data_IF_565358410027
#
_entry.id   IF_565358410027
#
_cell.length_a   1.000
_cell.length_b   1.000
_cell.length_c   1.000
_cell.angle_alpha   90.00
_cell.angle_beta   90.00
_cell.angle_gamma   90.00
#
_symmetry.space_group_name_H-M   'P 1'
#
loop_
_entity.id
_entity.type
_entity.pdbx_description
1 polymer ?
#
# COMPACT_ATOMS: atom_id res chain seq x y z
N UNK A 1 -32.20 10.35 3.19
CA UNK A 1 -31.96 10.29 4.73
C UNK A 1 -31.36 9.03 5.13
N UNK A 2 -30.00 8.54 4.62
CA UNK A 2 -29.50 7.02 5.06
C UNK A 2 -27.82 7.70 4.67
N UNK A 3 -27.71 8.77 5.50
CA UNK A 3 -26.47 9.24 5.74
C UNK A 3 -25.97 9.47 7.33
N UNK A 4 -26.65 8.93 8.44
CA UNK A 4 -25.97 9.23 9.51
C UNK A 4 -25.88 7.45 10.46
N UNK A 5 -25.70 7.19 10.02
CA UNK A 5 -24.98 5.51 10.81
C UNK A 5 -24.09 5.37 10.41
N UNK A 6 -22.78 5.68 10.09
CA UNK A 6 -21.39 5.15 10.49
C UNK A 6 -20.55 6.13 10.83
N UNK A 7 -20.71 6.52 12.02
CA UNK A 7 -20.03 7.42 12.92
C UNK A 7 -19.80 7.35 14.25
N UNK A 8 -20.22 5.54 14.74
CA UNK A 8 -20.99 5.59 16.13
C UNK A 8 -19.84 4.56 16.79
N UNK A 9 -18.84 4.36 15.73
CA UNK A 9 -18.35 3.15 16.77
C UNK A 9 -16.39 3.50 16.89
N UNK A 10 -16.13 4.43 16.51
CA UNK A 10 -14.53 4.62 17.02
C UNK A 10 -14.70 5.61 18.16
N UNK A 11 -15.15 4.72 19.32
CA UNK A 11 -14.23 4.99 21.09
C UNK A 11 -12.86 4.57 20.63
N UNK A 12 -12.09 5.84 20.30
CA UNK A 12 -10.52 5.59 20.84
C UNK A 12 -10.95 6.57 22.11
N UNK A 13 -11.23 5.43 22.79
CA UNK A 13 -10.72 4.99 24.52
C UNK A 13 -9.33 4.96 24.55
N UNK A 14 -8.34 6.32 24.84
CA UNK A 14 -7.15 6.47 25.16
C UNK A 14 -7.11 5.88 26.67
N UNK A 15 -6.80 4.38 26.99
CA UNK A 15 -6.60 4.12 28.15
C UNK A 15 -5.63 5.19 28.92
N UNK A 16 -5.99 6.07 30.01
CA UNK A 16 -4.79 6.33 30.24
C UNK A 16 -3.44 5.92 30.98
N UNK A 17 -2.13 6.39 30.52
CA UNK A 17 -1.01 5.80 30.55
C UNK A 17 -0.96 4.99 31.91
N UNK A 18 -0.98 3.97 32.25
CA UNK A 18 -0.66 3.30 33.84
C UNK A 18 0.52 4.31 33.84
N UNK A 19 0.49 4.41 34.92
CA UNK A 19 1.53 5.15 35.70
C UNK A 19 2.56 4.55 35.94
N UNK A 20 3.54 4.92 35.40
CA UNK A 20 4.87 3.82 34.97
C UNK A 20 5.30 3.97 36.82
N UNK A 21 5.13 2.62 37.59
CA UNK A 21 5.27 3.07 39.01
C UNK A 21 6.72 3.04 39.11
N UNK A 22 7.09 4.20 39.82
CA UNK A 22 8.44 3.95 40.03
C UNK A 22 8.69 4.10 41.26
N UNK A 23 8.61 2.86 41.86
CA UNK A 23 8.64 2.00 42.85
C UNK A 23 10.38 1.28 42.77
N UNK A 24 11.43 1.74 41.88
CA UNK A 24 12.61 1.22 41.98
C UNK A 24 13.50 2.52 41.79
N UNK A 25 14.20 3.10 42.95
CA UNK A 25 14.95 3.99 42.52
C UNK A 25 16.07 3.78 41.47
N UNK A 26 15.49 4.47 40.38
CA UNK A 26 16.73 4.43 39.39
C UNK A 26 17.59 5.46 39.78
N UNK A 27 18.81 5.43 39.83
CA UNK A 27 19.59 6.75 40.40
C UNK A 27 19.36 7.75 39.16
N UNK A 28 19.88 8.77 39.88
CA UNK A 28 19.56 10.20 38.80
C UNK A 28 20.76 10.34 37.54
N UNK A 29 21.44 9.70 37.53
CA UNK A 29 22.45 8.60 36.35
C UNK A 29 21.57 8.11 35.45
N UNK A 30 20.90 7.09 35.82
CA UNK A 30 20.14 6.31 34.84
C UNK A 30 18.67 6.94 34.32
N UNK A 31 18.11 8.15 34.71
CA UNK A 31 17.17 8.82 34.53
C UNK A 31 17.72 9.75 33.57
N UNK A 32 18.64 11.05 34.02
CA UNK A 32 19.76 11.63 32.92
C UNK A 32 19.96 11.23 31.70
N UNK A 33 20.45 9.48 31.98
CA UNK A 33 21.36 8.56 30.45
C UNK A 33 19.95 8.00 29.97
N UNK A 34 19.07 8.28 30.19
CA UNK A 34 17.22 7.79 29.51
C UNK A 34 16.53 9.06 28.98
N UNK A 35 17.15 10.58 29.80
CA UNK A 35 16.62 11.41 28.83
C UNK A 35 17.71 11.71 27.28
N UNK A 36 18.62 12.01 28.03
CA UNK A 36 19.63 11.53 26.14
C UNK A 36 19.35 10.80 25.24
N UNK A 37 18.62 9.38 25.99
CA UNK A 37 18.52 8.52 24.48
C UNK A 37 17.62 9.10 24.25
N UNK A 38 16.35 9.37 24.75
CA UNK A 38 15.37 9.92 23.94
C UNK A 38 14.90 11.27 22.84
N UNK A 39 16.00 11.79 23.82
CA UNK A 39 16.71 13.13 22.90
C UNK A 39 17.30 12.88 21.65
N UNK A 40 18.04 11.77 21.82
CA UNK A 40 18.34 10.98 20.06
C UNK A 40 17.72 10.48 19.40
N UNK A 41 16.42 10.04 20.26
CA UNK A 41 15.25 9.06 19.34
C UNK A 41 14.52 10.22 18.76
N UNK A 42 14.31 11.16 19.55
CA UNK A 42 13.29 12.58 18.74
C UNK A 42 14.32 13.20 17.90
N UNK A 43 15.35 13.23 17.80
CA UNK A 43 16.30 13.93 16.56
C UNK A 43 15.87 12.48 15.17
N UNK A 44 16.23 11.65 15.55
CA UNK A 44 16.10 10.96 14.65
C UNK A 44 14.54 10.50 13.87
N UNK A 45 13.47 10.58 14.40
CA UNK A 45 12.28 10.26 14.30
C UNK A 45 12.24 11.66 13.28
N UNK A 46 12.20 13.16 14.21
CA UNK A 46 12.17 14.06 13.60
C UNK A 46 12.46 14.40 11.81
N UNK A 47 14.34 14.26 11.85
CA UNK A 47 14.57 14.12 10.34
C UNK A 47 14.35 12.73 9.83
N UNK A 48 13.75 11.40 10.21
CA UNK A 48 12.90 10.91 9.08
C UNK A 48 11.29 11.16 8.77
N UNK A 49 10.74 12.05 9.49
CA UNK A 49 9.65 12.73 9.26
C UNK A 49 9.72 13.36 8.22
N UNK A 50 10.80 14.49 8.12
CA UNK A 50 11.10 15.26 6.79
C UNK A 50 11.58 14.92 5.68
N UNK A 51 12.13 13.59 5.84
CA UNK A 51 12.68 12.79 4.81
C UNK A 51 11.31 12.17 3.68
N UNK A 52 10.66 10.96 4.98
CA UNK A 52 9.26 11.17 4.49
C UNK A 52 7.95 12.01 3.48
N UNK A 53 8.26 13.26 4.63
CA UNK A 53 7.36 14.36 3.33
C UNK A 53 7.72 14.66 2.46
N UNK A 54 8.91 14.80 2.36
CA UNK A 54 9.77 15.51 0.68
C UNK A 54 9.67 14.06 0.19
N UNK A 55 9.35 13.12 0.30
CA UNK A 55 9.37 11.86 -1.24
C UNK A 55 7.80 11.71 -0.84
N UNK A 56 7.18 12.04 -0.08
CA UNK A 56 5.67 11.84 -0.35
C UNK A 56 5.43 13.55 -0.89
N UNK A 57 5.85 14.12 -1.16
CA UNK A 57 4.92 15.52 -1.98
C UNK A 57 6.31 15.02 -3.83
N UNK A 58 7.06 14.52 -3.14
CA UNK A 58 7.35 14.10 -4.81
C UNK A 58 6.91 12.95 -5.33
N UNK A 59 6.27 12.11 -4.88
CA UNK A 59 5.45 10.60 -4.92
C UNK A 59 3.59 11.75 -5.67
N UNK A 60 3.69 12.44 -4.67
CA UNK A 60 2.10 13.19 -5.65
C UNK A 60 2.22 13.82 -6.10
N UNK A 61 3.61 14.97 -6.66
CA UNK A 61 3.99 15.22 -8.01
C UNK A 61 3.85 14.79 -9.11
N UNK A 62 4.80 13.73 -9.28
CA UNK A 62 4.53 12.54 -10.16
C UNK A 62 3.11 11.92 -10.58
N UNK A 63 2.03 11.79 -9.73
CA UNK A 63 0.87 11.42 -9.72
C UNK A 63 0.13 12.15 -10.47
N UNK A 64 -0.03 13.53 -9.86
CA UNK A 64 -0.30 15.04 -10.42
C UNK A 64 -0.31 15.03 -11.43
N UNK A 65 1.04 15.02 -12.37
CA UNK A 65 1.44 14.92 -13.54
C UNK A 65 0.48 13.72 -14.75
N UNK A 66 0.38 12.34 -14.06
CA UNK A 66 0.12 11.53 -14.99
C UNK A 66 -1.14 11.01 -14.55
N UNK A 67 -1.86 11.42 -14.08
CA UNK A 67 -3.42 11.40 -13.63
C UNK A 67 -4.93 12.23 -14.80
N UNK A 68 -4.14 13.04 -15.36
CA UNK A 68 -5.08 14.04 -16.91
C UNK A 68 -4.69 13.20 -17.83
N UNK A 69 -3.64 12.59 -17.71
CA UNK A 69 -2.86 11.54 -19.45
C UNK A 69 -3.69 10.10 -19.07
N UNK A 70 -3.63 9.01 -17.77
CA UNK A 70 -4.20 8.13 -17.25
C UNK A 70 -5.65 8.09 -18.01
N UNK A 71 -6.82 9.27 -17.12
CA UNK A 71 -7.84 9.67 -17.74
C UNK A 71 -8.24 10.05 -18.85
N UNK A 72 -7.45 10.40 -19.80
CA UNK A 72 -7.86 10.63 -20.92
C UNK A 72 -7.42 9.63 -22.22
N UNK A 73 -6.48 8.70 -21.43
CA UNK A 73 -6.63 7.59 -21.95
C UNK A 73 -7.58 6.27 -21.79
N UNK A 74 -7.96 6.16 -20.48
CA UNK A 74 -9.17 5.68 -20.42
C UNK A 74 -10.36 5.94 -21.21
N UNK A 75 -10.98 7.30 -21.13
CA UNK A 75 -11.80 8.08 -22.12
C UNK A 75 -12.12 7.17 -23.07
N UNK A 76 -10.83 7.33 -23.96
CA UNK A 76 -10.38 7.03 -25.52
C UNK A 76 -10.68 5.74 -25.63
N UNK A 77 -10.12 4.98 -24.51
CA UNK A 77 -10.41 3.29 -24.34
C UNK A 77 -12.28 2.63 -24.38
N UNK A 78 -12.61 3.46 -23.56
CA UNK A 78 -14.06 3.22 -22.98
C UNK A 78 -14.76 3.52 -23.90
N UNK A 79 -14.75 4.80 -24.60
CA UNK A 79 -15.28 4.83 -26.17
C UNK A 79 -15.42 3.96 -27.63
N UNK A 80 -14.34 3.77 -27.25
CA UNK A 80 -13.61 2.43 -28.26
C UNK A 80 -14.32 1.21 -28.09
N UNK A 81 -14.46 1.02 -26.52
CA UNK A 81 -14.84 -0.52 -26.21
C UNK A 81 -16.43 -0.94 -25.98
N UNK A 82 -17.34 0.55 -26.60
CA UNK A 82 -18.83 0.67 -26.60
C UNK A 82 -19.44 0.48 -28.04
N UNK A 83 -18.55 -0.30 -28.75
CA UNK A 83 -19.20 -0.24 -30.09
C UNK A 83 -18.88 -2.11 -29.89
N UNK A 84 -20.05 -2.57 -30.44
CA UNK A 84 -20.32 -4.00 -30.25
C UNK A 84 -19.69 -4.94 -31.30
N UNK A 85 -19.19 -4.43 -32.13
CA UNK A 85 -18.75 -4.82 -33.28
C UNK A 85 -17.48 -4.89 -33.33
N UNK A 86 -16.46 -3.79 -32.86
CA UNK A 86 -14.90 -3.85 -32.29
C UNK A 86 -14.87 -5.20 -31.46
N UNK A 87 -15.35 -5.39 -30.02
CA UNK A 87 -16.21 -5.55 -28.97
C UNK A 87 -15.73 -7.42 -30.01
N UNK A 88 -16.70 -7.61 -30.50
CA UNK A 88 -16.45 -9.04 -31.13
C UNK A 88 -15.17 -8.97 -31.90
N UNK A 89 -14.83 -8.04 -32.22
CA UNK A 89 -13.57 -8.17 -33.53
C UNK A 89 -12.18 -8.10 -32.34
N UNK A 90 -12.45 -7.39 -31.49
CA UNK A 90 -11.52 -7.68 -30.82
C UNK A 90 -11.06 -9.24 -29.96
N UNK A 91 -12.46 -9.77 -29.66
CA UNK A 91 -12.36 -11.54 -29.41
C UNK A 91 -11.76 -12.37 -30.48
N UNK A 92 -11.93 -12.07 -31.55
CA UNK A 92 -11.69 -13.19 -32.77
C UNK A 92 -10.39 -13.15 -33.30
N UNK A 93 -10.02 -11.66 -33.23
CA UNK A 93 -8.48 -11.06 -34.08
C UNK A 93 -7.49 -10.88 -32.79
N UNK A 94 -7.62 -10.67 -31.86
CA UNK A 94 -6.26 -10.22 -30.78
C UNK A 94 -5.57 -11.59 -30.05
N UNK A 95 -5.96 -11.95 -30.36
CA UNK A 95 -5.59 -13.83 -29.81
C UNK A 95 -5.65 -13.72 -28.33
N UNK A 96 -6.47 -13.00 -27.77
CA UNK A 96 -6.91 -12.44 -25.79
C UNK A 96 -7.94 -13.98 -25.41
N UNK A 97 -8.32 -14.76 -26.46
CA UNK A 97 -8.85 -15.72 -25.95
C UNK A 97 -8.00 -16.96 -24.92
N UNK A 98 -8.55 -17.48 -24.01
CA UNK A 98 -7.56 -18.64 -23.32
C UNK A 98 -8.13 -19.63 -24.71
N UNK A 99 -7.22 -21.12 -24.58
CA UNK A 99 -7.58 -22.09 -25.16
C UNK A 99 -8.61 -22.48 -24.90
N UNK A 100 -9.24 -22.65 -24.40
CA UNK A 100 -10.95 -23.25 -23.95
C UNK A 100 -11.92 -22.32 -24.35
N UNK A 101 -11.68 -20.98 -25.27
CA UNK A 101 -12.36 -20.47 -25.51
C UNK A 101 -12.93 -18.79 -25.39
N UNK A 102 -13.12 -19.09 -24.25
CA UNK A 102 -13.40 -17.78 -23.49
C UNK A 102 -12.68 -16.65 -23.38
N UNK A 103 -13.73 -15.70 -23.32
CA UNK A 103 -12.60 -14.11 -24.03
C UNK A 103 -11.76 -13.67 -22.99
N UNK A 104 -9.94 -13.74 -22.98
CA UNK A 104 -9.67 -13.36 -21.59
C UNK A 104 -9.23 -12.17 -21.51
N UNK A 105 -10.00 -11.31 -22.36
CA UNK A 105 -9.25 -9.68 -21.95
C UNK A 105 -10.10 -8.89 -21.35
N UNK A 106 -11.81 -9.52 -21.62
CA UNK A 106 -12.83 -8.65 -21.40
C UNK A 106 -13.73 -9.56 -20.36
N UNK A 107 -14.11 -9.48 -19.37
CA UNK A 107 -15.03 -10.09 -18.36
C UNK A 107 -16.39 -8.93 -18.32
N UNK A 108 -17.22 -9.96 -18.89
CA UNK A 108 -18.40 -9.53 -18.25
C UNK A 108 -18.53 -9.22 -17.09
N UNK A 109 -19.57 -8.01 -16.20
CA UNK A 109 -19.87 -7.83 -15.13
C UNK A 109 -19.44 -8.93 -13.83
N UNK A 110 -18.29 -9.23 -13.73
CA UNK A 110 -18.28 -9.91 -12.55
C UNK A 110 -17.50 -9.32 -11.36
N UNK A 111 -18.42 -8.64 -10.51
CA UNK A 111 -17.96 -7.33 -9.39
C UNK A 111 -16.84 -7.17 -9.00
N UNK A 112 -15.92 -6.64 -8.26
CA UNK A 112 -14.86 -6.53 -7.64
C UNK A 112 -14.41 -7.17 -6.50
N UNK A 113 -15.60 -7.75 -6.25
CA UNK A 113 -15.85 -8.71 -4.64
C UNK A 113 -15.83 -10.11 -5.44
N UNK A 114 -16.04 -10.70 -6.32
CA UNK A 114 -16.37 -12.01 -6.85
C UNK A 114 -14.80 -12.32 -7.16
N UNK A 115 -13.72 -12.98 -7.27
CA UNK A 115 -12.70 -14.10 -7.62
C UNK A 115 -13.63 -15.17 -8.02
N UNK A 116 -13.50 -15.64 -9.58
CA UNK A 116 -13.71 -16.32 -10.53
C UNK A 116 -13.70 -17.79 -9.57
N UNK A 117 -14.63 -18.85 -9.95
CA UNK A 117 -14.31 -20.15 -9.45
C UNK A 117 -12.81 -20.51 -10.68
N UNK A 118 -12.20 -21.56 -9.68
CA UNK A 118 -10.97 -22.23 -10.39
C UNK A 118 -11.35 -22.91 -11.54
N UNK A 119 -12.92 -23.12 -12.32
CA UNK A 119 -12.96 -23.85 -13.18
C UNK A 119 -13.31 -22.98 -14.75
N UNK A 120 -13.08 -21.34 -13.94
CA UNK A 120 -12.74 -20.48 -14.92
C UNK A 120 -11.39 -19.91 -15.34
N UNK A 121 -10.50 -19.95 -14.10
CA UNK A 121 -9.86 -19.28 -14.01
C UNK A 121 -8.83 -20.60 -13.00
N UNK A 122 -7.89 -21.30 -14.32
CA UNK A 122 -6.89 -22.37 -13.60
C UNK A 122 -5.94 -21.55 -12.58
N UNK A 123 -5.01 -20.50 -13.21
CA UNK A 123 -3.79 -20.19 -12.63
C UNK A 123 -4.03 -18.56 -12.41
N UNK A 124 -4.13 -18.16 -10.75
CA UNK A 124 -3.59 -16.54 -10.72
C UNK A 124 -2.31 -16.28 -10.16
N UNK A 125 -2.34 -15.07 -10.98
CA UNK A 125 -1.46 -14.20 -10.75
C UNK A 125 -1.76 -13.40 -9.24
N UNK A 126 -0.76 -13.08 -8.17
CA UNK A 126 -0.95 -12.18 -7.25
C UNK A 126 0.19 -10.90 -6.93
N UNK A 127 -0.08 -9.82 -7.99
CA UNK A 127 1.26 -8.72 -7.44
C UNK A 127 0.83 -8.09 -5.96
N UNK A 128 1.70 -8.25 -5.14
CA UNK A 128 1.69 -7.79 -4.02
C UNK A 128 2.76 -6.68 -3.75
N UNK A 129 2.53 -5.30 -3.04
CA UNK A 129 3.15 -4.17 -3.21
C UNK A 129 3.61 -3.55 -1.46
N UNK A 130 4.61 -4.07 -1.43
CA UNK A 130 4.94 -2.99 0.57
C UNK A 130 5.98 -2.25 0.29
N UNK A 131 6.21 -1.96 1.19
CA UNK A 131 7.98 -1.46 1.53
C UNK A 131 8.70 -2.09 1.62
N UNK A 132 10.19 -2.01 1.78
CA UNK A 132 11.57 -2.32 1.71
C UNK A 132 11.82 -2.20 3.50
N UNK A 133 11.57 -1.21 3.76
CA UNK A 133 11.84 -1.11 5.22
C UNK A 133 10.56 -1.10 6.54
N UNK A 134 10.88 -0.90 7.86
CA UNK A 134 9.90 -0.81 8.68
C UNK A 134 10.12 1.07 9.02
N UNK A 135 8.89 0.81 10.03
CA UNK A 135 9.00 2.23 10.96
C UNK A 135 8.00 3.36 9.99
N UNK A 136 6.68 2.39 9.29
CA UNK A 136 6.02 3.09 8.12
C UNK A 136 4.53 2.87 8.99
N UNK A 137 4.18 2.26 10.33
CA UNK A 137 3.47 2.71 11.49
C UNK A 137 2.83 1.05 10.54
N UNK A 138 1.39 0.83 10.92
CA UNK A 138 0.41 -0.59 10.23
C UNK A 138 0.14 -0.48 8.97
N UNK A 139 1.46 0.57 7.86
CA UNK A 139 1.29 -0.08 6.48
C UNK A 139 1.69 -1.35 6.03
N UNK A 140 2.61 -1.98 6.34
CA UNK A 140 3.21 -3.63 5.71
C UNK A 140 1.92 -4.42 6.39
N UNK A 141 1.91 -4.37 7.95
CA UNK A 141 0.73 -5.11 8.56
C UNK A 141 -0.53 -5.27 7.52
N UNK A 142 -0.70 -4.37 7.44
CA UNK A 142 -2.20 -4.01 6.69
C UNK A 142 -2.21 -4.45 4.92
N UNK A 143 -1.08 -4.22 4.32
CA UNK A 143 -0.96 -5.46 3.03
C UNK A 143 -0.95 -6.48 3.37
N UNK A 144 -0.18 -7.24 4.12
CA UNK A 144 0.37 -8.08 4.49
C UNK A 144 -1.40 -9.05 5.06
N UNK A 145 -2.17 -9.06 5.69
CA UNK A 145 -3.46 -9.18 6.26
C UNK A 145 -4.71 -9.14 4.74
N UNK A 146 -4.57 -8.39 4.13
CA UNK A 146 -5.36 -8.29 2.87
C UNK A 146 -4.63 -9.58 1.77
N UNK A 147 -3.31 -9.33 1.73
CA UNK A 147 -2.55 -10.31 0.59
C UNK A 147 -3.23 -11.88 1.67
N UNK A 148 -3.34 -12.04 2.72
CA UNK A 148 -3.33 -13.35 3.38
C UNK A 148 -4.75 -13.57 3.35
N UNK A 149 -5.44 -12.53 3.63
CA UNK A 149 -7.30 -12.23 3.13
C UNK A 149 -7.42 -13.01 1.59
N UNK A 150 -6.33 -12.44 0.77
CA UNK A 150 -7.55 -12.53 -0.54
C UNK A 150 -6.66 -14.53 -0.59
N UNK A 151 -5.42 -14.78 0.15
CA UNK A 151 -5.03 -16.49 -0.16
C UNK A 151 -6.29 -17.13 0.15
N UNK A 152 -6.90 -16.80 1.39
CA UNK A 152 -7.95 -17.68 2.05
C UNK A 152 -8.83 -17.73 1.26
N UNK A 153 -9.39 -16.66 0.28
CA UNK A 153 -10.41 -16.90 -0.50
C UNK A 153 -10.39 -17.76 -1.78
N UNK A 154 -9.08 -17.30 -2.15
CA UNK A 154 -8.36 -18.49 -3.32
C UNK A 154 -8.42 -19.55 -2.61
N UNK A 155 -7.97 -20.31 -1.78
CA UNK A 155 -7.44 -21.43 -1.33
C UNK A 155 -9.31 -21.79 -0.68
N UNK A 156 -9.91 -21.17 0.04
CA UNK A 156 -11.47 -21.30 -0.29
C UNK A 156 -12.38 -22.00 -1.24
N UNK A 157 -11.68 -21.41 -2.61
CA UNK A 157 -12.18 -21.92 -3.79
C UNK A 157 -11.91 -22.67 -4.32
N UNK A 158 -10.87 -23.62 -4.08
CA UNK A 158 -10.22 -24.59 -4.52
C UNK A 158 -8.83 -24.02 -5.10
N UNK A 159 -8.42 -23.61 -4.90
CA UNK A 159 -7.21 -22.96 -5.47
C UNK A 159 -5.65 -23.82 -4.65
N UNK A 160 -4.55 -24.53 -5.11
CA UNK A 160 -3.58 -24.91 -4.28
C UNK A 160 -2.41 -23.72 -4.64
N UNK A 161 -1.61 -23.87 -3.55
CA UNK A 161 -0.33 -22.99 -3.45
C UNK A 161 0.37 -23.27 -5.33
N UNK A 162 0.19 -24.77 -5.65
CA UNK A 162 1.06 -24.67 -7.30
C UNK A 162 -0.07 -23.65 -8.30
N UNK A 163 -1.31 -23.22 -8.39
CA UNK A 163 -2.11 -22.54 -8.72
C UNK A 163 -1.84 -21.31 -8.75
N UNK A 164 -1.27 -20.33 -7.43
CA UNK A 164 -1.25 -19.08 -7.31
C UNK A 164 0.50 -18.71 -7.44
N UNK A 165 0.93 -17.48 -8.81
CA UNK A 165 2.01 -17.28 -8.67
C UNK A 165 2.31 -16.26 -8.16
N UNK A 166 3.15 -15.65 -7.29
CA UNK A 166 3.27 -14.72 -6.03
C UNK A 166 4.69 -13.67 -6.86
N UNK A 167 3.84 -12.22 -7.09
CA UNK A 167 4.45 -11.38 -7.79
C UNK A 167 4.82 -10.57 -6.27
N UNK A 168 6.48 -10.13 -5.88
CA UNK A 168 6.62 -8.94 -4.64
C UNK A 168 6.95 -8.56 -5.25
N UNK A 169 6.60 -7.05 -4.86
CA UNK A 169 7.28 -5.81 -4.56
C UNK A 169 7.52 -5.11 -3.20
N UNK A 170 8.92 -5.28 -2.50
CA UNK A 170 9.20 -4.74 -1.06
C UNK A 170 9.13 -5.82 -0.28
N UNK A 171 10.69 -5.74 0.23
CA UNK A 171 10.76 -6.90 1.22
C UNK A 171 10.01 -7.23 2.53
N UNK A 172 9.10 -6.48 2.71
CA UNK A 172 8.70 -6.75 3.61
C UNK A 172 7.34 -7.74 3.53
N UNK A 173 6.79 -7.98 2.40
CA UNK A 173 5.55 -8.70 1.38
C UNK A 173 6.59 -9.92 1.22
N UNK A 174 7.73 -9.98 0.65
CA UNK A 174 8.29 -11.14 0.31
C UNK A 174 8.66 -11.96 1.38
N UNK A 175 9.20 -11.50 2.63
CA UNK A 175 9.44 -11.75 3.76
C UNK A 175 8.02 -12.82 4.68
N UNK A 176 6.68 -12.61 4.48
CA UNK A 176 5.38 -12.87 4.43
C UNK A 176 5.47 -14.11 3.38
N UNK A 177 5.00 -14.07 2.29
CA UNK A 177 5.20 -14.98 1.38
C UNK A 177 5.92 -15.83 1.69
N UNK A 178 7.00 -15.98 1.75
CA UNK A 178 7.74 -16.97 2.20
C UNK A 178 7.58 -18.04 3.44
N UNK A 179 7.33 -17.00 4.42
CA UNK A 179 6.62 -17.40 5.70
C UNK A 179 5.37 -18.37 5.78
N UNK A 180 4.66 -17.94 4.58
CA UNK A 180 3.33 -18.78 4.14
C UNK A 180 3.42 -20.07 3.58
N UNK A 181 4.63 -20.21 3.11
CA UNK A 181 5.12 -21.33 2.35
C UNK A 181 4.82 -21.34 0.90
N UNK A 182 4.47 -20.16 0.38
CA UNK A 182 4.21 -19.75 -1.40
C UNK A 182 5.50 -19.29 -1.76
N UNK A 183 5.43 -19.63 -3.18
CA UNK A 183 6.94 -19.33 -3.89
C UNK A 183 6.74 -17.88 -4.73
N UNK A 184 7.79 -16.96 -4.86
CA UNK A 184 7.66 -16.42 -4.82
C UNK A 184 8.31 -16.32 -6.77
N UNK A 185 7.41 -16.38 -7.41
CA UNK A 185 7.92 -15.97 -8.76
C UNK A 185 9.06 -14.87 -9.29
N UNK A 186 8.45 -13.79 -8.96
CA UNK A 186 9.44 -12.89 -9.06
C UNK A 186 9.72 -11.94 -8.12
N UNK A 187 11.13 -11.62 -7.85
CA UNK A 187 11.07 -10.12 -6.49
C UNK A 187 11.88 -9.54 -7.10
N UNK A 188 10.75 -8.20 -6.83
CA UNK A 188 11.21 -6.69 -7.49
C UNK A 188 11.11 -5.78 -6.28
N UNK A 189 11.51 -6.26 -5.35
CA UNK A 189 11.69 -4.90 -4.21
C UNK A 189 12.54 -3.99 -4.31
N UNK A 190 13.46 -3.54 -5.21
CA UNK A 190 14.18 -2.28 -5.93
C UNK A 190 12.99 -1.44 -6.07
N UNK A 191 12.29 -1.58 -6.71
CA UNK A 191 11.12 -1.14 -7.14
C UNK A 191 10.20 -0.48 -6.04
N UNK A 192 10.36 -1.05 -4.97
CA UNK A 192 9.32 -0.07 -3.89
C UNK A 192 9.56 0.97 -3.34
N UNK A 193 11.31 1.52 -3.63
CA UNK A 193 11.51 2.11 -2.96
C UNK A 193 11.94 3.89 -3.95
N UNK A 194 11.84 3.19 -4.97
CA UNK A 194 11.76 4.40 -6.33
C UNK A 194 11.17 4.02 -7.74
N UNK A 195 10.06 3.51 -7.68
CA UNK A 195 9.62 3.48 -8.98
C UNK A 195 9.50 4.24 -10.39
N UNK A 196 10.09 3.29 -11.21
CA UNK A 196 10.52 4.00 -12.56
C UNK A 196 9.57 3.42 -13.67
N UNK A 197 9.29 4.37 -14.53
CA UNK A 197 8.47 4.02 -15.59
C UNK A 197 8.85 2.50 -16.86
N UNK A 198 10.56 2.87 -16.69
CA UNK A 198 11.37 1.57 -17.37
C UNK A 198 11.26 0.64 -16.48
N UNK A 199 11.29 -0.14 -15.12
CA UNK A 199 10.88 -0.82 -14.23
C UNK A 199 9.16 -1.27 -14.34
N UNK A 200 8.43 -0.28 -14.10
CA UNK A 200 6.92 -0.46 -14.71
C UNK A 200 6.29 -1.12 -15.78
N UNK A 201 7.36 -0.82 -16.86
CA UNK A 201 6.90 -1.52 -18.38
C UNK A 201 7.89 -2.68 -18.44
N UNK A 202 8.59 -3.21 -17.70
CA UNK A 202 9.13 -4.37 -17.91
C UNK A 202 8.22 -5.67 -16.91
N UNK A 203 7.55 -5.32 -15.92
CA UNK A 203 7.20 -5.79 -15.22
C UNK A 203 5.37 -5.86 -16.12
N UNK A 204 5.34 -4.96 -16.02
CA UNK A 204 3.84 -5.18 -17.22
C UNK A 204 3.66 -5.68 -18.17
N UNK A 205 4.88 -5.91 -18.96
CA UNK A 205 5.19 -7.10 -20.29
C UNK A 205 5.40 -8.33 -19.69
N UNK A 206 5.69 -8.41 -18.36
CA UNK A 206 6.49 -10.13 -17.98
C UNK A 206 4.73 -10.30 -17.82
N UNK A 207 3.81 -9.85 -16.98
CA UNK A 207 2.48 -10.14 -16.42
C UNK A 207 1.38 -10.22 -17.68
N UNK A 208 1.52 -9.83 -18.67
CA UNK A 208 0.68 -9.42 -19.87
C UNK A 208 1.05 -10.55 -20.59
N UNK A 209 2.51 -11.18 -21.06
CA UNK A 209 3.08 -12.06 -21.68
C UNK A 209 2.73 -13.15 -21.05
N UNK A 210 2.39 -13.44 -19.40
CA UNK A 210 2.11 -14.57 -18.92
C UNK A 210 0.72 -14.92 -18.78
N UNK A 211 0.25 -13.95 -19.11
CA UNK A 211 -1.55 -13.98 -19.42
C UNK A 211 -2.04 -14.17 -20.74
N UNK A 212 -0.71 -13.65 -21.61
CA UNK A 212 -1.20 -13.65 -23.11
C UNK A 212 -0.81 -15.94 -23.54
N UNK A 213 0.01 -15.70 -23.19
CA UNK A 213 0.41 -17.42 -23.27
C UNK A 213 -0.49 -18.05 -22.61
N UNK A 214 -1.12 -17.67 -21.90
CA UNK A 214 -2.01 -18.72 -20.98
C UNK A 214 -1.67 -19.26 -19.65
N UNK A 215 -0.49 -18.86 -18.97
CA UNK A 215 -0.19 -19.34 -17.97
C UNK A 215 -0.41 -18.93 -17.18
N UNK A 216 -0.98 -17.48 -16.89
CA UNK A 216 -2.14 -17.27 -16.00
C UNK A 216 -3.39 -16.74 -16.40
N UNK A 217 -4.22 -16.99 -16.15
CA UNK A 217 -5.84 -16.71 -16.29
C UNK A 217 -5.93 -15.51 -15.66
N UNK A 218 -5.52 -15.00 -14.56
CA UNK A 218 -6.10 -13.30 -13.76
C UNK A 218 -4.95 -12.81 -13.21
N UNK A 219 -4.50 -11.56 -13.01
CA UNK A 219 -3.32 -10.62 -12.69
C UNK A 219 -4.47 -9.95 -11.34
N UNK A 220 -3.80 -9.99 -9.69
CA UNK A 220 -4.89 -9.25 -8.88
C UNK A 220 -3.62 -8.61 -8.04
N UNK A 221 -3.78 -6.76 -7.98
CA UNK A 221 -3.26 -6.28 -6.92
C UNK A 221 -3.42 -6.18 -5.84
N UNK A 222 -2.46 -6.37 -4.94
CA UNK A 222 -2.78 -5.76 -3.26
C UNK A 222 -1.74 -5.16 -2.67
N UNK A 223 -1.96 -3.25 -2.73
CA UNK A 223 -1.35 -2.72 -2.60
C UNK A 223 -2.10 -1.69 -1.36
N UNK A 224 -1.77 -0.55 -0.85
CA UNK A 224 -1.96 0.47 -0.47
C UNK A 224 -2.31 1.73 -0.85
N UNK A 225 -3.51 1.89 -1.41
CA UNK A 225 -4.08 3.32 -2.05
C UNK A 225 -4.12 4.59 -0.73
N UNK A 226 -3.75 5.50 -1.50
CA UNK A 226 -3.25 7.28 -0.67
C UNK A 226 -4.79 7.58 -1.11
N UNK A 227 -5.43 7.71 -0.08
CA UNK A 227 -6.67 8.48 -0.23
C UNK A 227 -6.47 9.82 0.93
N UNK A 228 -5.78 9.53 1.72
CA UNK A 228 -5.07 10.84 2.23
C UNK A 228 -3.87 10.72 3.36
N UNK A 229 -3.42 12.04 3.66
CA UNK A 229 -2.34 11.77 4.52
C UNK A 229 -2.58 10.84 5.80
N UNK A 230 -3.73 10.88 6.36
CA UNK A 230 -4.31 10.23 7.58
C UNK A 230 -4.59 8.73 7.22
N UNK A 231 -5.08 8.68 5.96
CA UNK A 231 -5.81 6.81 5.47
C UNK A 231 -4.87 6.51 4.49
N UNK A 232 -4.55 5.31 4.69
CA UNK A 232 -4.10 4.71 3.45
C UNK A 232 -5.09 3.38 3.15
N UNK A 233 -6.02 3.39 2.47
CA UNK A 233 -6.43 2.09 2.71
C UNK A 233 -5.99 0.68 1.94
N UNK A 234 -6.19 -0.58 2.14
CA UNK A 234 -5.26 -1.30 0.87
C UNK A 234 -6.31 -2.08 0.19
N UNK A 235 -6.10 -2.17 -0.39
CA UNK A 235 -6.73 -2.32 -1.41
C UNK A 235 -6.63 -3.44 -2.56
N UNK A 236 -7.45 -4.08 -3.06
CA UNK A 236 -7.34 -5.44 -3.74
C UNK A 236 -8.10 -5.06 -5.17
N UNK A 237 -7.21 -5.33 -6.40
CA UNK A 237 -8.03 -4.91 -7.70
C UNK A 237 -7.93 -5.76 -8.70
N UNK A 238 -8.70 -6.22 -9.75
CA UNK A 238 -8.20 -7.03 -10.55
C UNK A 238 -7.40 -6.31 -11.84
N UNK A 239 -6.67 -6.41 -12.36
CA UNK A 239 -5.23 -6.14 -13.15
C UNK A 239 -5.55 -6.59 -14.95
N UNK A 240 -6.12 -7.79 -14.80
CA UNK A 240 -5.85 -8.74 -15.96
C UNK A 240 -6.94 -9.95 -15.71
N UNK A 241 -7.79 -10.13 -16.24
CA UNK A 241 -8.39 -9.45 -17.17
C UNK A 241 -9.09 -7.94 -16.74
N UNK A 242 -8.90 -7.04 -18.00
CA UNK A 242 -9.02 -5.36 -17.83
C UNK A 242 -10.55 -5.35 -17.24
N UNK A 243 -10.99 -5.03 -16.11
CA UNK A 243 -12.25 -4.53 -15.73
C UNK A 243 -12.94 -3.79 -16.85
N UNK A 244 -13.92 -3.58 -17.61
CA UNK A 244 -14.53 -3.28 -18.76
C UNK A 244 -15.59 -1.71 -17.71
N UNK A 245 -16.33 -2.31 -16.83
CA UNK A 245 -17.00 -1.54 -15.74
C UNK A 245 -16.44 0.02 -15.47
N UNK A 246 -14.89 -0.43 -14.61
CA UNK A 246 -14.75 0.66 -14.89
C UNK A 246 -13.78 1.85 -15.74
N UNK A 247 -13.93 1.25 -16.69
CA UNK A 247 -14.63 2.45 -17.81
C UNK A 247 -15.66 2.75 -18.98
N UNK A 248 -16.79 2.32 -18.16
CA UNK A 248 -18.20 3.27 -18.30
C UNK A 248 -18.13 4.38 -18.05
N UNK A 249 -17.23 5.51 -18.77
CA UNK A 249 -17.76 7.09 -18.53
C UNK A 249 -19.05 7.18 -18.45
N UNK A 250 -19.40 7.54 -17.17
CA UNK A 250 -20.78 8.07 -17.09
C UNK A 250 -21.54 9.42 -17.68
N UNK A 251 -20.66 9.97 -18.35
CA UNK A 251 -20.45 11.35 -19.21
C UNK A 251 -21.77 10.92 -20.72
N UNK A 252 -22.95 11.24 -20.17
CA UNK A 252 -23.96 11.32 -21.25
C UNK A 252 -23.55 12.26 -22.64
N UNK A 253 -22.54 11.80 -23.26
CA UNK A 253 -22.27 13.08 -24.49
C UNK A 253 -21.33 11.93 -24.93
N UNK A 254 -21.49 10.59 -25.91
CA UNK A 254 -20.85 9.98 -26.59
C UNK A 254 -19.89 11.45 -27.44
N UNK A 255 -18.66 10.82 -27.67
CA UNK A 255 -17.73 11.59 -28.03
C UNK A 255 -17.25 10.79 -29.13
N UNK A 256 -18.04 11.32 -30.51
CA UNK A 256 -17.46 10.78 -32.29
C UNK A 256 -16.17 11.23 -32.35
N UNK A 257 -15.57 10.31 -31.93
CA UNK A 257 -14.08 10.59 -32.32
C UNK A 257 -14.00 9.86 -33.91
N UNK A 258 -12.57 11.05 -34.85
CA UNK A 258 -12.21 10.39 -35.93
C UNK A 258 -11.24 9.29 -35.82
N UNK A 259 -11.43 8.46 -35.85
CA UNK A 259 -10.75 7.09 -36.05
C UNK A 259 -9.53 6.94 -37.09
N UNK A 260 -8.39 6.95 -37.18
CA UNK A 260 -7.62 6.82 -37.86
C UNK A 260 -6.50 5.50 -37.07
N UNK A 261 -5.25 4.37 -38.09
CA UNK A 261 -6.46 3.90 -39.84
C UNK A 261 -7.47 3.03 -39.44
N UNK A 262 -8.04 2.50 -38.19
CA UNK A 262 -8.50 2.18 -38.02
C UNK A 262 -9.32 1.48 -36.30
N UNK A 263 -10.66 1.17 -35.60
CA UNK A 263 -10.37 0.95 -34.15
C UNK A 263 -9.92 -0.04 -33.70
N UNK A 264 -9.88 -0.76 -34.26
CA UNK A 264 -8.83 -2.44 -34.20
C UNK A 264 -7.59 -2.47 -33.62
N UNK A 265 -7.10 -1.76 -34.86
CA UNK A 265 -5.67 -1.28 -34.62
C UNK A 265 -5.33 -0.58 -33.84
N UNK A 266 -6.04 0.74 -33.23
CA UNK A 266 -5.68 1.80 -32.35
C UNK A 266 -6.00 1.23 -31.01
N UNK A 267 -6.96 -0.10 -30.74
CA UNK A 267 -7.02 -0.63 -29.42
C UNK A 267 -5.90 -1.76 -29.33
N UNK A 268 -5.14 -2.13 -30.27
CA UNK A 268 -3.89 -2.94 -29.59
C UNK A 268 -2.55 -2.19 -29.19
N UNK A 269 -2.90 -1.03 -30.21
CA UNK A 269 -1.75 0.07 -29.88
C UNK A 269 -1.90 0.94 -28.36
N UNK A 270 -3.15 0.98 -28.17
CA UNK A 270 -3.52 1.81 -26.66
C UNK A 270 -3.29 0.63 -25.59
N UNK A 271 -3.87 -0.66 -25.67
CA UNK A 271 -4.26 -1.10 -24.94
C UNK A 271 -3.27 -1.51 -23.82
N UNK A 272 -2.06 -1.44 -24.60
CA UNK A 272 -0.84 -2.27 -23.63
C UNK A 272 -0.38 -0.74 -22.93
N UNK A 273 -0.20 0.40 -23.16
CA UNK A 273 -0.01 1.60 -22.94
C UNK A 273 -0.55 2.20 -21.69
N UNK A 274 -2.41 1.68 -21.58
CA UNK A 274 -3.29 1.53 -20.40
C UNK A 274 -2.92 0.93 -19.26
N UNK A 275 -2.22 -0.43 -19.67
CA UNK A 275 -1.93 -1.74 -18.91
C UNK A 275 -1.18 -0.97 -18.03
N UNK A 276 0.48 -0.31 -18.22
CA UNK A 276 1.76 0.07 -17.96
C UNK A 276 1.44 1.25 -17.60
N UNK A 277 0.59 2.07 -17.74
CA UNK A 277 0.24 3.42 -17.13
C UNK A 277 -0.57 3.05 -15.91
N UNK A 278 -1.12 2.28 -15.54
CA UNK A 278 -1.84 1.48 -14.78
C UNK A 278 -0.93 1.39 -13.64
N UNK A 279 -0.46 0.07 -14.12
CA UNK A 279 0.49 -0.47 -13.32
C UNK A 279 1.76 0.59 -12.71
N UNK A 280 2.06 1.11 -13.45
CA UNK A 280 2.74 2.77 -13.06
C UNK A 280 2.28 3.25 -11.76
N UNK A 281 1.38 4.15 -12.39
CA UNK A 281 0.44 5.05 -11.54
C UNK A 281 0.10 3.99 -10.22
N UNK A 282 0.07 2.75 -10.19
CA UNK A 282 -0.47 1.94 -8.76
C UNK A 282 0.87 2.08 -7.56
N UNK A 283 2.23 1.80 -8.27
CA UNK A 283 3.32 1.88 -7.67
C UNK A 283 3.49 3.09 -7.48
N UNK A 284 3.29 4.16 -8.36
CA UNK A 284 3.41 5.57 -7.27
C UNK A 284 2.85 5.95 -6.19
N UNK A 285 0.94 5.33 -6.51
CA UNK A 285 0.45 5.39 -5.53
C UNK A 285 0.72 4.59 -4.14
N UNK A 286 1.23 3.30 -4.39
CA UNK A 286 1.44 2.61 -3.06
C UNK A 286 2.86 3.52 -2.82
N UNK A 287 3.79 3.67 -3.37
CA UNK A 287 4.96 4.81 -3.00
C UNK A 287 4.41 5.44 -1.83
N UNK A 288 3.80 6.37 -2.91
CA UNK A 288 2.95 7.89 -1.58
C UNK A 288 2.13 7.21 -0.55
N UNK A 289 1.26 6.14 -0.49
CA UNK A 289 0.98 5.75 0.97
C UNK A 289 1.75 4.94 1.69
N UNK A 290 3.11 4.69 1.18
CA UNK A 290 4.05 4.16 2.50
C UNK A 290 4.73 5.13 3.06
N UNK A 291 4.90 6.75 2.25
CA UNK A 291 5.82 7.58 2.60
C UNK A 291 4.36 8.68 3.39
N UNK A 292 3.18 8.23 3.24
CA UNK A 292 2.40 9.05 4.16
C UNK A 292 2.22 8.29 5.58
N UNK A 293 2.23 7.01 5.73
CA UNK A 293 1.94 6.33 6.53
C UNK A 293 3.38 6.21 7.64
N UNK A 294 4.64 6.74 6.99
CA UNK A 294 5.81 6.86 7.59
C UNK A 294 5.76 7.78 8.06
N UNK A 295 5.41 9.25 7.43
CA UNK A 295 5.19 10.84 7.96
C UNK A 295 4.40 10.55 9.28
N UNK A 296 2.98 9.92 8.93
CA UNK A 296 2.36 9.93 10.62
C UNK A 296 2.77 9.56 11.42
N UNK A 297 3.45 8.05 11.44
CA UNK A 297 4.21 7.37 12.33
C UNK A 297 5.44 8.05 12.63
N UNK A 298 6.14 8.83 12.09
CA UNK A 298 7.43 9.59 12.85
C UNK A 298 6.67 10.48 13.24
N UNK A 299 5.86 11.44 13.30
CA UNK A 299 4.89 12.66 14.15
C UNK A 299 4.62 11.63 15.73
N UNK A 300 3.62 10.95 15.34
CA UNK A 300 3.42 10.23 16.52
C UNK A 300 4.69 9.79 17.13
N UNK A 301 5.59 9.18 16.79
CA UNK A 301 6.82 8.66 17.72
C UNK A 301 7.41 10.13 18.24
N UNK A 302 7.72 10.73 17.24
CA UNK A 302 8.21 12.34 17.69
C UNK A 302 7.31 13.07 18.92
N UNK A 303 6.43 13.22 18.93
CA UNK A 303 5.22 13.68 20.19
C UNK A 303 5.58 12.85 21.60
N UNK A 304 5.33 11.20 21.60
CA UNK A 304 5.66 10.89 22.37
C UNK A 304 6.71 10.46 22.96
N UNK A 305 8.21 10.76 21.89
CA UNK A 305 9.15 11.11 22.48
C UNK A 305 9.22 12.72 23.73
N UNK A 306 8.91 13.60 22.96
CA UNK A 306 8.21 14.90 23.60
C UNK A 306 8.28 14.72 24.78
N UNK A 307 6.98 14.53 24.73
CA UNK A 307 6.24 13.90 26.57
C UNK A 307 6.70 13.15 27.47
N UNK A 308 7.67 11.97 27.08
CA UNK A 308 8.33 11.16 27.61
C UNK A 308 9.55 11.98 28.58
N UNK A 309 10.10 12.84 27.66
CA UNK A 309 11.04 13.78 27.87
C UNK A 309 10.75 14.94 29.13
N UNK A 310 9.45 15.57 28.73
CA UNK A 310 8.92 16.52 29.71
C UNK A 310 8.50 15.64 31.06
N UNK A 311 7.96 14.11 30.93
CA UNK A 311 7.22 13.00 32.27
C UNK A 311 9.08 13.03 33.05
N UNK A 312 9.93 12.83 32.46
CA UNK A 312 11.36 12.23 32.80
C UNK A 312 12.12 13.33 33.59
N UNK A 313 12.39 14.46 33.05
CA UNK A 313 12.36 15.88 33.29
C UNK A 313 12.23 16.29 34.55
N UNK A 314 11.11 16.33 35.09
CA UNK A 314 9.96 16.08 36.20
C UNK A 314 10.49 15.20 37.09
N UNK A 315 10.72 14.07 36.10
CA UNK A 315 11.04 13.05 37.67
C UNK A 315 13.12 13.15 37.98
N UNK A 316 13.42 13.50 37.01
CA UNK A 316 14.94 13.65 37.45
C UNK A 316 14.61 14.92 38.48
N UNK A 317 14.39 16.15 38.48
CA UNK A 317 14.04 17.42 39.26
C UNK A 317 13.96 16.86 40.42
N UNK A 318 12.67 16.32 40.65
CA UNK A 318 11.97 16.17 41.90
C UNK A 318 13.40 14.61 42.82
N UNK A 319 13.70 13.68 42.31
CA UNK A 319 14.40 12.97 42.47
C UNK A 319 16.22 13.92 43.35
N UNK A 320 16.41 14.48 42.59
CA UNK A 320 17.45 15.82 42.66
C UNK A 320 16.94 16.34 44.13
N UNK A 321 16.22 16.74 43.93
CA UNK A 321 15.88 17.87 45.44
C UNK A 321 15.59 16.58 46.62
N UNK A 322 15.17 15.41 46.03
CA UNK A 322 14.99 14.34 47.34
C UNK A 322 16.85 14.59 47.68
N UNK A 323 17.38 14.14 46.82
CA UNK A 323 18.97 14.08 47.04
C UNK A 323 19.57 14.97 47.97
N UNK A 324 19.35 16.10 47.47
CA UNK A 324 19.35 17.38 48.32
C UNK A 324 19.24 17.38 49.50
N UNK A 325 17.85 17.11 49.62
CA UNK A 325 16.92 17.31 50.82
C UNK A 325 17.57 16.36 52.13
N UNK A 326 17.84 15.00 51.41
CA UNK A 326 18.59 14.06 52.35
C UNK A 326 20.17 14.02 52.47
N UNK A 327 20.94 14.75 51.84
CA UNK A 327 22.59 15.37 52.14
C UNK A 327 22.52 16.62 52.94
N UNK A 328 21.13 17.34 52.80
CA UNK A 328 21.42 18.45 53.83
C UNK A 328 21.01 17.94 55.63
N UNK A 329 20.26 16.88 55.81
CA UNK A 329 19.40 16.60 56.73
C UNK A 329 20.68 15.66 57.44
N UNK A 330 21.33 14.84 56.40
CA UNK A 330 23.01 13.90 56.83
C UNK A 330 23.72 14.78 57.42
N UNK A 331 23.95 15.89 57.03
CA UNK A 331 24.98 17.40 57.41
C UNK A 331 24.59 17.90 58.38
N UNK A 332 22.96 17.82 58.92
CA UNK A 332 22.35 18.58 60.15
C UNK A 332 22.62 17.75 61.25
N UNK A 333 22.59 16.49 60.97
CA UNK A 333 22.18 15.36 61.52
C UNK A 333 23.70 15.09 62.30
N UNK A 334 25.02 15.45 61.49
CA UNK A 334 25.81 14.65 61.69
C UNK A 334 26.77 16.32 62.49
N UNK A 335 26.30 16.98 62.28
CA UNK A 335 26.92 18.25 63.34
C UNK A 335 25.88 18.28 64.81
N UNK A 336 25.13 17.62 65.13
CA UNK A 336 24.40 17.61 66.44
C UNK A 336 25.03 16.21 67.47
N UNK A 337 26.38 15.39 66.92
CA UNK A 337 26.82 14.81 67.72
C UNK A 337 28.10 15.37 68.19
#
# INVERSE_FOLDING_TARGET
>A
MIILWAVRDIKLNPSPPRPYNIQGMSSLNEIKSRIASVKNTLKITSAMKMVASAKLHKAQVAIGGKLPYEQQLHRILSGLLQDDDLHKAMHDKLGFSNPDGHSAVVLQDVGLDQIPTKDVYPRIAILAISSNSSLCGSFNANVIKKYQQTIQILEGQGYTKEDIDVYVIGRKIGEAVRKSGYTIKDDRSEIADKPSYDAAYDLANDLVDSFISGEVSQVVLVYSHFASPASQPVVRENYLPLPLHDYEDNSDEPVDYLLEPDPLTLVKHLLPQVLLLKLYTVLLDANAAEHAARTLAMQVASDNAKDLIGELTLAYNKGRQQEITAEILDLIGGTMQ
#
